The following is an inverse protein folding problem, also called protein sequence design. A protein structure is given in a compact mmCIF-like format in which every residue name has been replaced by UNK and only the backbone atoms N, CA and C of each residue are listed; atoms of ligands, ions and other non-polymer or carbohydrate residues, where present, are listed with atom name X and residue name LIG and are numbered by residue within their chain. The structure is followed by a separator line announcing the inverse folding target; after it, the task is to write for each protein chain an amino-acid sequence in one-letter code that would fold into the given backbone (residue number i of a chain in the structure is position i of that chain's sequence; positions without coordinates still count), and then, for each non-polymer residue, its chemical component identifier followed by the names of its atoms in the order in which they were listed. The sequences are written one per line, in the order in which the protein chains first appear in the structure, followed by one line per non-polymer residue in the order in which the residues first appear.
data_IF_722418703662
#
_entry.id   IF_722418703662
#
_cell.length_a   1.000
_cell.length_b   1.000
_cell.length_c   1.000
_cell.angle_alpha   90.00
_cell.angle_beta   90.00
_cell.angle_gamma   90.00
#
_symmetry.space_group_name_H-M   'P 1'
#
loop_
_entity.id
_entity.type
_entity.pdbx_description
1 polymer ?
#
# COMPACT_ATOMS: atom_id res chain seq x y z
N UNK A 1 17.61 -5.53 19.54
CA UNK A 1 16.15 -6.12 19.30
C UNK A 1 15.94 -6.15 17.75
N UNK A 2 15.73 -7.20 16.84
CA UNK A 2 15.95 -7.16 15.72
C UNK A 2 14.59 -6.84 14.92
N UNK A 3 14.47 -6.14 14.15
CA UNK A 3 13.18 -5.46 14.10
C UNK A 3 12.68 -6.26 12.94
N UNK A 4 12.15 -7.08 12.57
CA UNK A 4 11.71 -8.07 12.00
C UNK A 4 11.60 -7.25 10.47
N UNK A 5 12.88 -7.52 9.39
CA UNK A 5 12.37 -6.66 8.01
C UNK A 5 11.40 -7.82 7.21
N UNK A 6 10.42 -7.82 7.44
CA UNK A 6 8.82 -9.03 7.25
C UNK A 6 8.04 -7.94 6.76
N UNK A 7 6.93 -7.96 5.73
CA UNK A 7 5.56 -7.50 5.61
C UNK A 7 5.09 -7.30 7.03
N UNK A 8 5.11 -5.63 7.14
CA UNK A 8 3.90 -5.10 9.01
C UNK A 8 2.86 -5.01 8.34
N UNK A 9 1.79 -5.91 8.39
CA UNK A 9 0.31 -4.96 8.18
C UNK A 9 0.25 -4.16 8.34
N UNK A 10 -0.45 -3.58 7.35
CA UNK A 10 -0.88 -1.62 7.81
C UNK A 10 -2.02 -1.80 8.96
N UNK A 11 -2.20 -0.30 9.28
CA UNK A 11 -3.30 0.11 10.39
C UNK A 11 -4.33 0.11 9.61
N UNK A 12 -4.62 0.49 8.28
CA UNK A 12 -5.76 0.32 7.73
C UNK A 12 -5.48 -0.01 6.20
N UNK A 13 -6.62 -0.57 5.13
CA UNK A 13 -6.98 -0.82 4.08
C UNK A 13 -7.73 -0.32 3.82
N UNK A 14 -7.77 0.35 2.68
CA UNK A 14 -9.03 0.26 2.15
C UNK A 14 -9.34 -0.10 0.50
N UNK A 15 -10.60 -0.43 0.19
CA UNK A 15 -10.50 -1.09 -1.33
C UNK A 15 -12.05 -0.52 -1.76
N UNK A 16 -12.22 -0.03 -3.21
CA UNK A 16 -12.07 1.13 -3.35
C UNK A 16 -12.53 0.34 -4.78
N UNK A 17 -13.83 1.03 -5.89
CA UNK A 17 -13.82 0.45 -7.46
C UNK A 17 -13.70 1.95 -7.97
N UNK A 18 -12.84 1.58 -8.69
CA UNK A 18 -12.86 2.99 -9.98
C UNK A 18 -13.61 2.80 -11.40
N UNK A 19 -14.69 3.57 -11.54
CA UNK A 19 -15.85 3.18 -12.64
C UNK A 19 -14.84 2.74 -13.97
N UNK A 20 -14.92 1.53 -13.66
CA UNK A 20 -14.93 1.05 -15.48
C UNK A 20 -13.31 0.51 -15.09
N UNK A 21 -12.69 0.99 -14.69
CA UNK A 21 -10.96 1.04 -14.39
C UNK A 21 -10.38 -0.01 -13.19
N UNK A 22 -11.21 -0.61 -12.66
CA UNK A 22 -11.06 -1.80 -11.38
C UNK A 22 -10.92 -0.82 -10.15
N UNK A 23 -10.10 -1.13 -9.16
CA UNK A 23 -10.05 -0.82 -8.11
C UNK A 23 -9.20 -0.53 -7.48
N UNK A 24 -9.48 0.77 -6.75
CA UNK A 24 -8.07 1.59 -5.42
C UNK A 24 -7.85 1.12 -4.57
N UNK A 25 -6.72 0.97 -3.90
CA UNK A 25 -6.41 -0.15 -2.62
C UNK A 25 -6.01 1.24 -1.80
N UNK A 26 -5.68 1.50 -0.57
CA UNK A 26 -5.37 2.69 -0.06
C UNK A 26 -5.10 1.92 1.30
N UNK A 27 -3.92 2.10 1.39
CA UNK A 27 -2.90 1.37 2.37
C UNK A 27 -2.63 2.41 3.33
N UNK A 28 -2.60 2.41 4.41
CA UNK A 28 -2.01 3.73 5.89
C UNK A 28 -0.95 2.52 6.68
N UNK A 29 0.00 3.08 6.87
CA UNK A 29 0.87 3.03 8.21
C UNK A 29 0.87 3.98 9.06
N UNK A 30 1.12 4.06 10.19
CA UNK A 30 1.10 5.35 11.26
C UNK A 30 2.23 5.21 12.21
N UNK A 31 2.71 6.31 12.75
CA UNK A 31 3.99 6.57 13.92
C UNK A 31 5.12 6.58 12.61
N UNK A 32 6.32 6.40 13.64
CA UNK A 32 7.36 6.84 12.98
C UNK A 32 8.42 6.12 11.46
N UNK A 33 8.27 4.26 11.70
CA UNK A 33 8.16 3.82 10.60
C UNK A 33 7.39 3.88 9.28
N UNK A 34 6.28 4.22 9.52
CA UNK A 34 5.48 4.92 8.75
C UNK A 34 5.75 5.09 6.95
N UNK A 35 6.75 5.78 7.07
CA UNK A 35 7.28 6.43 5.89
C UNK A 35 8.36 5.20 5.19
N UNK A 36 9.32 4.48 6.27
CA UNK A 36 9.76 3.82 5.67
C UNK A 36 9.27 2.36 5.20
N UNK A 37 7.93 1.84 5.69
CA UNK A 37 7.42 0.89 5.57
C UNK A 37 6.39 1.23 3.99
N UNK A 38 6.01 1.91 3.55
CA UNK A 38 5.37 2.35 2.95
C UNK A 38 6.32 2.57 1.13
N UNK A 39 7.59 3.39 1.69
CA UNK A 39 8.51 3.56 0.44
C UNK A 39 8.82 2.08 0.22
N UNK A 40 9.14 1.06 1.23
CA UNK A 40 9.50 -0.37 0.66
C UNK A 40 8.63 -0.98 -0.01
N UNK A 41 6.71 -1.05 -0.09
CA UNK A 41 5.80 -1.44 -0.52
C UNK A 41 5.50 -0.69 -1.82
N UNK A 42 5.93 0.63 -1.86
CA UNK A 42 5.75 1.18 -2.99
C UNK A 42 7.32 0.31 -4.40
N UNK A 43 7.99 0.68 -3.65
CA UNK A 43 8.98 0.00 -4.71
C UNK A 43 8.95 -1.37 -4.69
N UNK A 44 8.44 -2.19 -4.17
CA UNK A 44 8.03 -3.40 -4.85
C UNK A 44 7.13 -3.43 -5.69
N UNK A 45 6.01 -2.78 -5.48
CA UNK A 45 4.87 -2.70 -6.52
C UNK A 45 5.66 -1.97 -8.22
N UNK A 46 6.15 -0.93 -7.94
CA UNK A 46 7.24 -0.53 -8.79
C UNK A 46 7.47 -1.16 -9.65
N UNK A 47 8.26 -2.19 -9.09
CA UNK A 47 9.26 -3.71 -9.43
C UNK A 47 8.31 -4.57 -9.94
N UNK A 48 6.99 -4.75 -9.62
CA UNK A 48 6.32 -5.61 -10.64
C UNK A 48 5.22 -5.12 -11.65
N UNK A 49 5.61 -3.34 -11.86
CA UNK A 49 4.57 -2.32 -13.48
C UNK A 49 3.56 -2.07 -12.25
N UNK A 50 2.88 -2.11 -11.21
CA UNK A 50 1.71 -1.97 -10.43
C UNK A 50 1.64 -0.46 -10.13
N UNK A 51 1.05 0.64 -10.74
CA UNK A 51 0.94 2.10 -10.18
C UNK A 51 0.58 2.18 -8.67
N UNK A 52 1.56 3.00 -8.19
CA UNK A 52 1.48 2.98 -6.74
C UNK A 52 1.70 4.92 -6.93
N UNK A 53 0.92 5.67 -5.86
CA UNK A 53 1.61 6.72 -5.36
C UNK A 53 1.67 6.63 -3.85
N UNK A 54 2.88 7.00 -3.09
CA UNK A 54 3.03 7.20 -1.93
C UNK A 54 2.51 8.68 -1.21
N UNK A 55 2.37 9.14 0.08
CA UNK A 55 1.88 10.67 0.44
C UNK A 55 1.68 10.46 1.17
N UNK A 56 2.27 11.42 2.12
CA UNK A 56 2.05 11.46 3.59
C UNK A 56 0.10 11.80 4.35
N UNK A 57 -0.15 11.04 5.30
CA UNK A 57 -1.56 11.33 5.94
C UNK A 57 -1.66 12.85 5.69
N UNK A 58 -3.37 13.62 5.42
CA UNK A 58 -3.77 14.88 6.04
C UNK A 58 -3.12 15.04 7.35
N UNK A 59 -3.29 14.26 7.97
CA UNK A 59 -3.28 14.73 9.75
C UNK A 59 -1.76 14.11 10.32
N UNK A 60 -0.96 14.53 9.52
CA UNK A 60 0.37 14.66 9.48
C UNK A 60 1.09 12.90 10.49
N UNK A 61 0.58 12.24 10.44
CA UNK A 61 0.10 11.11 11.73
C UNK A 61 0.51 9.67 10.64
N UNK A 62 1.09 9.63 9.72
CA UNK A 62 1.25 8.57 8.83
C UNK A 62 1.49 8.44 7.26
N UNK A 63 2.11 7.35 6.19
CA UNK A 63 1.84 7.73 5.76
C UNK A 63 0.80 6.76 4.47
N UNK A 64 0.36 7.26 3.81
CA UNK A 64 -0.37 6.77 2.56
C UNK A 64 -0.19 6.24 1.56
N UNK A 65 -0.02 4.74 0.81
CA UNK A 65 0.17 4.14 -0.07
C UNK A 65 -1.23 3.69 -1.00
N UNK A 66 -1.21 4.38 -2.21
CA UNK A 66 -2.47 4.35 -2.94
C UNK A 66 -2.16 3.54 -4.50
N UNK A 67 -2.50 2.05 -4.27
CA UNK A 67 -2.19 1.60 -5.48
C UNK A 67 -3.74 1.54 -6.42
N UNK A 68 -3.20 1.77 -7.78
CA UNK A 68 -3.70 1.05 -8.90
C UNK A 68 -4.08 2.75 -9.87
N UNK A 69 -4.78 2.14 -10.87
CA UNK A 69 -5.58 1.31 -10.55
C UNK A 69 -5.46 -0.20 -10.78
N UNK A 70 -5.90 -1.12 -10.12
CA UNK A 70 -5.98 -2.83 -9.94
C UNK A 70 -6.87 -3.23 -10.53
N UNK A 71 -7.16 -4.07 -11.51
CA UNK A 71 -7.79 -5.00 -12.07
C UNK A 71 -8.63 -6.21 -11.22
N UNK A 72 -10.36 -6.37 -10.94
CA UNK A 72 -10.53 -7.24 -9.76
C UNK A 72 -9.91 -9.01 -9.63
N UNK A 73 -9.39 -9.02 -10.39
CA UNK A 73 -9.00 -10.86 -9.91
C UNK A 73 -7.51 -10.24 -9.73
N UNK A 74 -7.37 -9.13 -9.65
CA UNK A 74 -5.50 -9.26 -9.38
C UNK A 74 -5.72 -8.30 -7.68
N UNK A 75 -7.15 -7.91 -7.44
CA UNK A 75 -7.06 -7.40 -5.74
C UNK A 75 -6.21 -8.22 -4.87
N UNK A 76 -6.96 -9.41 -4.37
CA UNK A 76 -6.33 -9.98 -3.78
C UNK A 76 -4.66 -10.97 -3.51
N UNK A 77 -4.21 -10.96 -4.84
CA UNK A 77 -3.23 -11.13 -5.26
C UNK A 77 -1.96 -10.07 -5.00
N UNK A 78 -2.48 -8.78 -4.79
CA UNK A 78 -1.21 -7.92 -4.86
C UNK A 78 -1.74 -7.56 -2.90
N UNK A 79 -2.81 -7.90 -2.63
CA UNK A 79 -3.04 -7.56 -1.13
C UNK A 79 -1.58 -8.44 -0.31
N UNK A 80 -1.62 -9.65 -0.87
CA UNK A 80 -1.27 -10.96 -0.27
C UNK A 80 0.37 -10.84 -0.41
N UNK A 81 1.05 -10.10 -1.59
CA UNK A 81 2.02 -10.73 -2.23
C UNK A 81 3.33 -9.00 -1.78
N UNK A 82 2.50 -8.12 -1.37
CA UNK A 82 2.80 -6.61 -1.31
C UNK A 82 2.28 -5.91 0.10
N UNK A 83 1.77 -6.11 0.30
CA UNK A 83 0.98 -5.22 1.75
C UNK A 83 1.28 -6.18 2.79
N UNK A 84 0.99 -7.41 3.03
CA UNK A 84 0.55 -8.64 4.48
C UNK A 84 2.26 -9.04 4.67
#
# INVERSE_FOLDING_TARGET
MSAAIGPTPPDKLTIWPLDGLGFGIDVRWSGGEGNRRATVVRRLLERAGVPARLSQHPDGRGWELRVGPVPGEDVARIIDQFVW
#
